data_IF_442050986289
#
_entry.id   IF_442050986289
#
_cell.length_a   1.000
_cell.length_b   1.000
_cell.length_c   1.000
_cell.angle_alpha   90.00
_cell.angle_beta   90.00
_cell.angle_gamma   90.00
#
_symmetry.space_group_name_H-M   'P 1'
#
loop_
_entity.id
_entity.type
_entity.pdbx_description
1 polymer ?
#
# COMPACT_ATOMS: atom_id res chain seq x y z
N UNK A 1 -19.40 -10.73 -16.95
CA UNK A 1 -20.53 -11.72 -16.95
C UNK A 1 -21.59 -10.92 -17.62
N UNK A 2 -21.94 -11.20 -18.29
CA UNK A 2 -23.03 -10.86 -19.73
C UNK A 2 -24.48 -10.64 -18.93
N UNK A 3 -24.88 -9.18 -18.95
CA UNK A 3 -26.65 -9.41 -18.27
C UNK A 3 -27.49 -10.70 -18.69
N UNK A 4 -27.27 -11.27 -19.78
CA UNK A 4 -28.28 -12.32 -20.75
C UNK A 4 -28.14 -13.47 -19.47
N UNK A 5 -26.92 -13.45 -19.05
CA UNK A 5 -26.65 -14.88 -18.23
C UNK A 5 -27.04 -14.55 -16.53
N UNK A 6 -27.18 -13.55 -16.05
CA UNK A 6 -27.84 -12.65 -14.81
C UNK A 6 -29.81 -13.49 -15.07
N UNK A 7 -29.98 -12.81 -15.86
CA UNK A 7 -31.61 -12.74 -16.23
C UNK A 7 -31.64 -14.30 -16.09
N UNK A 8 -31.49 -14.90 -17.62
CA UNK A 8 -31.55 -16.52 -17.12
C UNK A 8 -31.45 -17.30 -16.10
N UNK A 9 -30.23 -17.06 -15.02
CA UNK A 9 -30.16 -17.90 -13.68
C UNK A 9 -31.43 -17.41 -12.79
N UNK A 10 -32.00 -16.22 -12.67
CA UNK A 10 -32.65 -15.72 -12.17
C UNK A 10 -34.15 -16.48 -12.39
N UNK A 11 -34.39 -16.31 -13.90
CA UNK A 11 -35.26 -17.44 -14.57
C UNK A 11 -35.43 -18.78 -13.82
N UNK A 12 -34.39 -19.39 -14.01
CA UNK A 12 -34.21 -20.67 -13.50
C UNK A 12 -34.52 -20.72 -11.97
N UNK A 13 -33.70 -19.68 -11.17
CA UNK A 13 -33.38 -19.66 -9.35
C UNK A 13 -35.52 -19.64 -9.44
N UNK A 14 -36.30 -18.81 -10.37
CA UNK A 14 -37.84 -18.37 -10.02
C UNK A 14 -38.66 -20.09 -10.04
N UNK A 15 -38.19 -20.89 -11.23
CA UNK A 15 -39.30 -22.23 -11.93
C UNK A 15 -38.55 -23.26 -10.47
N UNK A 16 -37.35 -22.78 -10.26
CA UNK A 16 -37.03 -23.94 -9.12
C UNK A 16 -38.08 -24.02 -7.63
N UNK A 17 -38.11 -22.37 -7.57
CA UNK A 17 -39.15 -22.37 -6.36
C UNK A 17 -40.35 -22.50 -6.67
N UNK A 18 -41.22 -22.14 -8.03
CA UNK A 18 -42.50 -22.75 -8.42
C UNK A 18 -42.77 -24.00 -8.04
N UNK A 19 -41.37 -24.94 -8.54
CA UNK A 19 -41.45 -26.66 -8.21
C UNK A 19 -40.98 -27.00 -7.16
N UNK A 20 -41.12 -26.41 -6.15
CA UNK A 20 -40.87 -26.33 -4.66
C UNK A 20 -42.17 -26.15 -4.45
N UNK A 21 -42.51 -25.01 -4.28
CA UNK A 21 -43.64 -24.44 -3.74
C UNK A 21 -44.78 -26.26 -4.18
N UNK A 22 -44.91 -26.57 -5.30
CA UNK A 22 -45.76 -27.29 -5.35
C UNK A 22 -45.64 -28.78 -4.74
N UNK A 23 -44.53 -29.30 -4.41
CA UNK A 23 -44.18 -30.17 -3.44
C UNK A 23 -44.23 -30.03 -2.14
N UNK A 24 -44.13 -28.48 -1.63
CA UNK A 24 -44.22 -28.53 -0.03
C UNK A 24 -45.77 -28.49 0.30
N UNK A 25 -46.35 -27.90 -0.73
CA UNK A 25 -47.88 -27.93 -0.33
C UNK A 25 -48.53 -29.24 -0.33
N UNK A 26 -48.12 -30.16 -1.23
CA UNK A 26 -48.67 -31.45 -1.24
C UNK A 26 -47.75 -32.40 0.34
N UNK A 27 -47.08 -31.50 0.47
CA UNK A 27 -45.98 -32.68 2.19
C UNK A 27 -46.75 -31.65 3.22
N UNK A 28 -47.96 -30.53 3.25
CA UNK A 28 -48.68 -29.99 3.99
C UNK A 28 -49.69 -30.60 4.16
N UNK A 29 -50.45 -30.90 3.29
CA UNK A 29 -51.24 -31.65 3.38
C UNK A 29 -51.32 -33.47 3.87
N UNK A 30 -50.06 -33.81 3.43
CA UNK A 30 -49.67 -35.31 3.44
C UNK A 30 -50.65 -35.92 2.98
N UNK A 31 -50.41 -35.91 1.47
CA UNK A 31 -51.15 -36.30 0.53
C UNK A 31 -50.23 -37.09 -0.87
N UNK A 32 -50.45 -37.58 -1.62
CA UNK A 32 -49.26 -37.82 -2.29
C UNK A 32 -49.83 -36.67 -3.69
N UNK A 33 -49.07 -36.18 -4.63
CA UNK A 33 -49.23 -35.16 -6.14
C UNK A 33 -50.42 -35.94 -6.48
N UNK A 34 -51.19 -34.96 -6.76
CA UNK A 34 -52.30 -35.30 -8.01
C UNK A 34 -51.71 -35.49 -8.93
N UNK A 35 -52.36 -36.45 -9.95
CA UNK A 35 -52.03 -36.04 -11.28
C UNK A 35 -51.72 -35.07 -11.83
N UNK A 36 -53.06 -34.28 -11.71
CA UNK A 36 -52.30 -32.49 -12.19
C UNK A 36 -51.50 -31.85 -11.65
N UNK A 37 -50.55 -32.37 -10.59
CA UNK A 37 -49.92 -31.69 -10.17
C UNK A 37 -48.48 -31.99 -10.04
N UNK A 38 -48.01 -33.29 -10.78
CA UNK A 38 -47.52 -33.93 -11.14
C UNK A 38 -46.97 -33.91 -12.51
N UNK A 39 -48.17 -33.57 -13.16
CA UNK A 39 -47.82 -32.96 -14.54
C UNK A 39 -47.60 -31.87 -14.93
N UNK A 40 -47.55 -30.66 -13.84
CA UNK A 40 -47.17 -29.45 -13.64
C UNK A 40 -45.33 -29.18 -13.33
N UNK A 41 -44.62 -30.07 -11.87
CA UNK A 41 -44.12 -30.25 -11.51
C UNK A 41 -43.10 -30.57 -13.17
N UNK A 42 -43.27 -31.77 -13.48
CA UNK A 42 -42.52 -32.24 -14.74
C UNK A 42 -42.59 -31.73 -16.35
N UNK A 43 -43.25 -30.43 -16.08
CA UNK A 43 -43.18 -29.41 -17.16
C UNK A 43 -42.30 -28.10 -16.70
N UNK A 44 -42.30 -28.33 -15.53
CA UNK A 44 -41.16 -27.35 -14.31
C UNK A 44 -40.14 -27.61 -14.82
N UNK A 45 -39.98 -28.66 -14.47
CA UNK A 45 -38.56 -29.75 -14.45
C UNK A 45 -38.07 -29.80 -15.78
N UNK A 46 -38.69 -29.72 -16.81
CA UNK A 46 -38.48 -30.13 -18.07
C UNK A 46 -38.14 -28.50 -18.95
N UNK A 47 -38.78 -27.82 -18.49
CA UNK A 47 -38.14 -25.89 -18.93
C UNK A 47 -36.79 -25.64 -17.93
N UNK A 48 -36.62 -25.97 -16.56
CA UNK A 48 -35.81 -25.76 -15.60
C UNK A 48 -34.56 -26.59 -16.63
N UNK A 49 -34.48 -27.15 -16.76
CA UNK A 49 -33.42 -28.02 -17.80
C UNK A 49 -33.28 -27.87 -19.27
N UNK A 50 -33.84 -27.30 -19.78
CA UNK A 50 -33.38 -26.43 -21.19
C UNK A 50 -33.01 -24.84 -20.43
N UNK A 51 -33.20 -24.48 -19.71
CA UNK A 51 -32.58 -23.06 -19.22
C UNK A 51 -31.44 -23.91 -18.44
N UNK A 52 -30.94 -24.83 -18.07
CA UNK A 52 -29.94 -24.92 -17.66
C UNK A 52 -28.94 -25.45 -18.73
N UNK A 53 -29.27 -26.04 -19.61
CA UNK A 53 -28.55 -26.07 -21.25
C UNK A 53 -28.46 -25.14 -21.65
N UNK A 54 -29.53 -23.68 -21.82
CA UNK A 54 -28.88 -22.65 -22.22
C UNK A 54 -27.70 -21.85 -21.65
N UNK A 55 -28.14 -21.54 -20.42
CA UNK A 55 -27.15 -21.11 -19.34
C UNK A 55 -25.46 -21.51 -19.50
N UNK A 56 -25.29 -23.25 -20.01
CA UNK A 56 -24.05 -23.60 -19.89
C UNK A 56 -23.57 -23.74 -21.12
N UNK A 57 -24.25 -23.43 -22.51
CA UNK A 57 -24.00 -23.04 -23.99
C UNK A 57 -23.56 -21.56 -23.99
N UNK A 58 -24.15 -20.56 -23.23
CA UNK A 58 -23.61 -19.04 -23.13
C UNK A 58 -22.35 -19.26 -22.13
N UNK A 59 -22.15 -20.07 -20.91
CA UNK A 59 -20.99 -19.59 -20.40
C UNK A 59 -19.54 -20.39 -20.90
N UNK A 60 -19.96 -21.28 -21.95
CA UNK A 60 -18.86 -21.76 -23.13
C UNK A 60 -18.51 -20.82 -23.80
N UNK A 61 -19.77 -19.86 -24.07
CA UNK A 61 -19.62 -18.97 -25.35
C UNK A 61 -19.01 -17.52 -25.00
N UNK A 62 -19.12 -17.09 -23.66
CA UNK A 62 -18.41 -16.33 -22.64
C UNK A 62 -17.00 -16.72 -22.38
N UNK A 63 -16.41 -17.96 -21.97
CA UNK A 63 -15.27 -18.35 -21.80
C UNK A 63 -14.60 -18.32 -23.01
N UNK A 64 -15.13 -19.25 -23.96
CA UNK A 64 -14.52 -19.53 -25.66
C UNK A 64 -13.63 -17.60 -25.97
N UNK A 65 -14.86 -17.01 -25.65
CA UNK A 65 -14.52 -15.43 -26.10
C UNK A 65 -13.37 -14.67 -25.37
N UNK A 66 -13.37 -15.14 -23.77
CA UNK A 66 -12.37 -14.97 -22.81
C UNK A 66 -10.95 -15.45 -23.38
N UNK A 67 -10.97 -16.60 -23.91
CA UNK A 67 -9.78 -17.47 -24.25
C UNK A 67 -9.08 -16.45 -25.81
N UNK A 68 -10.34 -16.52 -26.57
CA UNK A 68 -10.03 -15.50 -27.65
C UNK A 68 -9.51 -14.52 -27.62
N UNK A 69 -9.74 -13.49 -26.71
CA UNK A 69 -9.35 -12.00 -26.45
C UNK A 69 -7.55 -12.28 -25.48
N UNK A 70 -7.38 -13.25 -24.59
CA UNK A 70 -6.52 -13.48 -23.97
C UNK A 70 -5.52 -13.81 -24.94
N UNK A 71 -5.15 -14.69 -25.56
CA UNK A 71 -4.75 -15.43 -27.40
C UNK A 71 -4.42 -13.68 -28.24
N UNK A 72 -5.32 -13.22 -28.37
CA UNK A 72 -5.23 -11.77 -29.03
C UNK A 72 -4.49 -11.07 -28.50
N UNK A 73 -4.19 -10.90 -27.02
CA UNK A 73 -3.60 -9.99 -26.11
C UNK A 73 -1.82 -10.62 -26.32
N UNK A 74 -1.64 -12.12 -26.05
CA UNK A 74 -0.83 -12.57 -26.21
C UNK A 74 -0.16 -12.61 -27.69
N UNK A 75 -0.49 -12.72 -28.80
CA UNK A 75 0.13 -12.25 -30.06
C UNK A 75 0.60 -11.21 -30.10
N UNK A 76 -0.42 -9.90 -29.80
CA UNK A 76 0.36 -8.50 -29.30
C UNK A 76 1.44 -8.53 -28.34
N UNK A 77 1.87 -9.12 -27.54
CA UNK A 77 3.22 -9.22 -26.49
C UNK A 77 3.87 -9.75 -27.63
N UNK A 78 3.87 -10.93 -28.25
CA UNK A 78 5.14 -11.74 -29.22
C UNK A 78 5.73 -10.58 -30.70
N UNK A 79 4.62 -9.66 -30.95
CA UNK A 79 5.95 -8.98 -32.54
C UNK A 79 6.42 -7.73 -31.78
N UNK A 80 7.44 -7.23 -31.02
CA UNK A 80 8.18 -6.62 -29.76
C UNK A 80 9.45 -7.19 -30.11
N UNK A 81 9.74 -7.21 -30.84
CA UNK A 81 11.37 -7.59 -30.95
C UNK A 81 11.99 -7.09 -31.85
N UNK A 82 12.63 -5.75 -31.23
CA UNK A 82 14.70 -5.63 -30.73
C UNK A 82 14.40 -3.76 -30.71
N UNK A 83 15.57 -3.53 -29.74
CA UNK A 83 15.70 -2.72 -28.88
C UNK A 83 16.29 -1.42 -29.16
N UNK A 84 15.83 0.15 -29.06
CA UNK A 84 16.88 1.40 -29.28
C UNK A 84 15.84 2.40 -30.23
N UNK A 85 15.01 2.98 -29.74
CA UNK A 85 14.95 4.43 -29.83
C UNK A 85 14.23 5.19 -28.92
N UNK A 86 14.11 5.95 -28.35
CA UNK A 86 13.69 6.73 -27.08
C UNK A 86 11.86 7.13 -27.80
N UNK A 87 10.66 6.66 -26.72
CA UNK A 87 9.33 7.07 -27.35
C UNK A 87 9.55 8.59 -27.39
N UNK A 88 9.47 9.37 -28.76
CA UNK A 88 8.97 10.34 -29.09
C UNK A 88 7.42 10.15 -29.75
N UNK A 89 6.80 11.01 -28.62
CA UNK A 89 5.00 11.08 -29.12
C UNK A 89 4.03 10.47 -29.64
N UNK A 90 3.70 9.53 -29.05
CA UNK A 90 2.65 8.77 -29.33
C UNK A 90 1.37 9.00 -29.16
N UNK A 91 0.08 9.66 -30.03
CA UNK A 91 -0.76 10.21 -29.83
C UNK A 91 -2.06 9.32 -29.73
N UNK A 92 -1.50 8.26 -29.53
CA UNK A 92 -2.43 7.29 -28.92
C UNK A 92 -2.67 6.71 -27.48
N UNK A 93 -1.74 7.11 -26.98
CA UNK A 93 -1.80 6.96 -25.33
C UNK A 93 -2.44 8.50 -24.76
N UNK A 94 -2.58 9.60 -25.82
CA UNK A 94 -3.39 11.04 -24.89
C UNK A 94 -4.73 10.27 -24.80
N UNK A 95 -4.99 9.57 -25.60
CA UNK A 95 -6.74 9.32 -25.31
C UNK A 95 -7.50 8.63 -24.13
N UNK A 96 -6.03 7.84 -23.61
CA UNK A 96 -6.46 6.77 -22.01
C UNK A 96 -6.06 7.61 -20.86
N UNK A 97 -5.23 8.85 -20.70
CA UNK A 97 -5.03 9.35 -19.53
C UNK A 97 -4.93 10.77 -19.74
N UNK A 98 -5.77 11.94 -19.41
CA UNK A 98 -5.62 13.30 -19.67
C UNK A 98 -4.63 14.23 -18.86
N UNK A 99 -4.32 13.51 -18.18
CA UNK A 99 -3.30 13.96 -16.55
C UNK A 99 -1.47 13.37 -17.09
N UNK A 100 -1.74 13.03 -18.45
CA UNK A 100 0.25 12.41 -19.03
C UNK A 100 0.44 13.03 -19.92
N UNK A 101 -0.28 14.11 -20.41
CA UNK A 101 -0.29 15.36 -21.35
C UNK A 101 0.58 16.68 -21.12
N UNK A 102 1.71 16.99 -22.01
CA UNK A 102 2.43 18.18 -22.13
C UNK A 102 1.52 19.68 -21.68
N UNK A 103 -0.07 19.42 -22.54
CA UNK A 103 -0.67 20.64 -22.23
C UNK A 103 -1.24 20.45 -21.12
N UNK A 104 -1.78 19.45 -20.41
CA UNK A 104 -1.97 19.64 -19.17
C UNK A 104 -0.86 20.31 -17.91
N UNK A 105 0.48 20.05 -18.19
CA UNK A 105 2.07 20.36 -17.72
C UNK A 105 1.41 21.96 -17.73
N UNK A 106 1.61 22.68 -19.24
CA UNK A 106 1.35 23.70 -19.05
C UNK A 106 0.72 24.57 -18.65
N UNK A 107 -0.72 23.96 -18.54
CA UNK A 107 -2.09 24.55 -17.79
C UNK A 107 -1.88 24.60 -16.42
N UNK A 108 -1.31 23.33 -16.06
CA UNK A 108 -0.50 23.78 -14.35
C UNK A 108 -0.28 24.46 -13.98
N UNK A 109 1.21 24.81 -14.72
CA UNK A 109 2.26 25.47 -14.52
C UNK A 109 1.33 27.34 -15.07
N UNK A 110 0.85 27.34 -16.08
CA UNK A 110 -0.26 28.43 -15.96
C UNK A 110 -0.98 28.39 -14.42
N UNK A 111 -1.80 27.82 -14.22
CA UNK A 111 -2.51 27.82 -12.86
C UNK A 111 -2.04 28.13 -11.92
N UNK A 112 -0.60 27.38 -11.34
CA UNK A 112 0.30 27.91 -10.38
C UNK A 112 1.02 29.42 -10.78
N UNK A 113 1.11 30.06 -11.60
CA UNK A 113 1.79 31.20 -11.76
C UNK A 113 0.56 32.33 -11.56
N UNK A 114 -0.85 32.10 -12.35
CA UNK A 114 -1.78 33.53 -12.67
C UNK A 114 -2.98 32.95 -11.56
N UNK A 115 -3.27 31.55 -11.38
CA UNK A 115 -4.06 31.65 -10.55
C UNK A 115 -5.48 30.45 -11.64
N UNK A 116 -7.04 30.30 -11.71
CA UNK A 116 -7.34 29.47 -12.32
C UNK A 116 -8.19 30.50 -13.29
N UNK A 117 -8.07 31.75 -13.13
CA UNK A 117 -8.43 33.08 -14.26
C UNK A 117 -7.60 32.89 -15.52
N UNK A 118 -5.91 31.82 -15.47
CA UNK A 118 -5.30 31.98 -16.56
C UNK A 118 -5.91 30.61 -17.33
N UNK A 119 -6.66 30.12 -17.01
CA UNK A 119 -7.19 28.65 -17.69
C UNK A 119 -7.70 28.53 -18.72
N UNK A 120 -8.43 28.07 -19.74
CA UNK A 120 -9.42 27.74 -20.22
C UNK A 120 -10.47 27.20 -20.03
N UNK A 121 -11.86 27.33 -19.69
CA UNK A 121 -12.97 26.61 -18.79
C UNK A 121 -13.00 25.26 -19.23
N UNK A 122 -12.24 24.56 -20.33
CA UNK A 122 -12.20 23.00 -20.51
C UNK A 122 -10.75 22.46 -19.98
N UNK A 123 -10.01 23.43 -19.58
CA UNK A 123 -8.67 23.06 -18.82
C UNK A 123 -8.86 22.54 -17.23
N UNK A 124 -9.81 24.01 -16.94
CA UNK A 124 -10.11 23.80 -15.22
C UNK A 124 -10.99 22.63 -15.41
N UNK A 125 -12.05 22.37 -16.16
CA UNK A 125 -12.83 21.01 -16.20
C UNK A 125 -11.69 19.85 -16.27
N UNK A 126 -10.79 19.52 -16.82
CA UNK A 126 -10.14 18.58 -16.93
C UNK A 126 -9.65 18.09 -16.04
N UNK A 127 -9.18 19.19 -15.07
CA UNK A 127 -8.02 18.90 -13.97
C UNK A 127 -9.33 18.92 -12.69
N UNK A 128 -10.17 19.28 -12.35
CA UNK A 128 -11.22 19.12 -11.78
C UNK A 128 -12.10 17.60 -11.64
N UNK A 129 -12.10 17.19 -13.02
CA UNK A 129 -12.83 15.93 -13.10
C UNK A 129 -12.10 15.03 -12.40
N UNK A 130 -12.15 14.86 -11.14
CA UNK A 130 -12.70 13.30 -10.26
C UNK A 130 -13.42 14.14 -8.34
N UNK A 131 -13.61 15.09 -8.45
CA UNK A 131 -13.96 15.54 -7.15
C UNK A 131 -15.50 16.99 -7.75
N UNK A 132 -16.55 15.93 -7.12
CA UNK A 132 -17.83 16.71 -7.01
C UNK A 132 -17.40 18.31 -5.93
N UNK A 133 -18.02 19.09 -6.76
CA UNK A 133 -18.42 20.52 -6.42
C UNK A 133 -16.86 21.62 -5.77
N UNK A 134 -16.94 22.34 -6.75
CA UNK A 134 -16.70 23.91 -6.30
C UNK A 134 -15.12 24.06 -5.11
N UNK A 135 -14.47 23.58 -5.34
CA UNK A 135 -13.66 23.80 -4.82
C UNK A 135 -12.29 23.79 -5.82
N UNK A 136 -11.73 25.12 -5.76
CA UNK A 136 -10.54 25.15 -6.63
C UNK A 136 -8.98 24.42 -6.62
N UNK A 137 -9.09 22.66 -6.11
CA UNK A 137 -8.10 22.30 -6.42
C UNK A 137 -8.15 21.42 -7.30
N UNK A 138 -6.93 21.37 -7.82
CA UNK A 138 -6.32 20.74 -9.19
C UNK A 138 -5.48 19.49 -8.96
N UNK A 139 -5.56 18.40 -9.73
CA UNK A 139 -4.73 17.53 -9.68
C UNK A 139 -3.40 17.84 -10.42
N UNK A 140 -2.80 17.29 -9.84
CA UNK A 140 -0.97 17.65 -10.13
C UNK A 140 -0.77 16.32 -11.21
N UNK A 141 0.04 17.07 -12.32
CA UNK A 141 -0.06 15.61 -13.50
C UNK A 141 0.69 14.87 -13.17
N UNK A 142 0.41 13.49 -13.99
CA UNK A 142 1.11 11.99 -13.01
C UNK A 142 2.69 11.91 -13.11
N UNK A 143 3.00 12.40 -14.47
CA UNK A 143 4.70 12.38 -14.07
C UNK A 143 5.09 13.09 -13.15
N UNK A 144 4.72 14.31 -13.13
CA UNK A 144 5.23 15.04 -12.08
C UNK A 144 5.13 14.09 -10.24
N UNK A 145 3.60 13.63 -10.24
CA UNK A 145 3.89 13.17 -9.52
C UNK A 145 4.25 11.98 -9.34
N UNK A 146 4.65 10.92 -10.16
CA UNK A 146 5.81 9.99 -10.24
C UNK A 146 7.26 10.52 -9.98
N UNK A 147 7.23 12.03 -10.17
CA UNK A 147 8.91 12.23 -10.06
C UNK A 147 9.05 12.41 -8.80
N UNK A 148 8.03 13.36 -8.10
CA UNK A 148 8.15 13.26 -6.64
C UNK A 148 7.92 12.15 -5.69
N UNK A 149 7.08 11.37 -6.18
CA UNK A 149 7.04 10.07 -5.60
C UNK A 149 8.22 9.15 -5.19
N UNK A 150 9.26 9.41 -6.26
CA UNK A 150 10.52 8.79 -7.21
C UNK A 150 11.73 9.76 -5.63
N UNK A 151 11.44 10.92 -5.78
CA UNK A 151 12.47 11.90 -4.70
C UNK A 151 11.99 11.36 -3.62
N UNK A 152 10.82 11.10 -3.31
CA UNK A 152 10.56 10.80 -1.73
C UNK A 152 10.75 9.44 -1.31
N UNK A 153 10.73 8.40 -2.42
CA UNK A 153 10.96 7.19 -2.12
C UNK A 153 12.59 6.86 -2.00
N UNK A 154 13.89 7.67 -2.42
CA UNK A 154 15.01 7.84 -2.33
C UNK A 154 15.09 8.79 -0.90
N UNK A 155 14.32 9.64 -0.49
CA UNK A 155 14.61 10.01 0.60
C UNK A 155 13.98 9.68 2.16
N UNK A 156 12.86 8.72 1.79
CA UNK A 156 12.30 7.99 2.84
C UNK A 156 12.59 6.41 2.88
N UNK A 157 13.57 6.12 3.57
CA UNK A 157 14.16 4.76 4.01
C UNK A 157 13.51 3.37 3.92
N UNK A 158 12.18 3.90 4.71
CA UNK A 158 11.01 2.84 5.06
C UNK A 158 10.07 2.51 3.43
N UNK A 159 9.57 3.82 2.90
CA UNK A 159 9.08 3.24 1.93
C UNK A 159 9.96 2.84 0.71
N UNK A 160 11.38 3.22 0.17
CA UNK A 160 12.00 2.56 -0.37
C UNK A 160 12.16 0.70 -0.47
N UNK A 161 11.77 0.62 0.96
CA UNK A 161 12.05 -0.69 1.51
C UNK A 161 10.55 -1.62 1.52
N UNK A 162 9.61 -1.09 1.92
CA UNK A 162 7.90 -1.28 2.06
C UNK A 162 7.57 -1.87 0.64
N UNK A 163 6.34 -2.26 0.91
CA UNK A 163 5.19 -2.33 -0.45
C UNK A 163 4.66 -1.24 0.17
N UNK A 164 4.35 -0.81 -1.21
CA UNK A 164 3.51 0.73 -1.81
C UNK A 164 2.30 -0.16 -2.57
N UNK A 165 1.45 0.48 -1.79
CA UNK A 165 0.16 0.27 -2.31
C UNK A 165 -1.01 1.05 -2.78
N UNK A 166 -1.33 1.73 -3.92
CA UNK A 166 -2.25 2.80 -4.40
C UNK A 166 -3.88 2.73 -4.60
N UNK A 167 -4.39 3.59 -3.68
CA UNK A 167 -5.77 2.59 -2.83
C UNK A 167 -6.80 4.33 -3.42
N UNK A 168 -7.42 4.27 -4.91
CA UNK A 168 -8.03 5.86 -4.93
C UNK A 168 -9.24 5.54 -4.81
N UNK A 169 -10.08 4.78 -4.31
CA UNK A 169 -11.41 4.87 -4.10
C UNK A 169 -12.19 4.30 -2.63
N UNK A 170 -10.67 3.65 -2.02
CA UNK A 170 -11.33 2.39 -0.90
C UNK A 170 -10.84 2.90 -0.15
N UNK A 171 -12.16 3.41 1.05
CA UNK A 171 -11.68 3.97 2.53
C UNK A 171 -10.77 2.75 3.46
N UNK A 172 -10.50 1.52 3.02
CA UNK A 172 -9.49 0.85 3.40
C UNK A 172 -8.76 -0.17 2.84
N UNK A 173 -7.99 -0.08 2.96
CA UNK A 173 -7.11 -1.56 2.63
C UNK A 173 -7.44 -2.32 3.86
N UNK A 174 -7.70 -3.62 3.58
CA UNK A 174 -8.17 -4.71 4.29
C UNK A 174 -7.12 -5.70 3.67
N UNK A 175 -6.12 -5.84 4.69
CA UNK A 175 -4.92 -6.70 4.78
C UNK A 175 -4.80 -7.91 5.33
N UNK A 176 -4.80 -9.14 5.39
CA UNK A 176 -4.97 -10.13 5.33
C UNK A 176 -3.63 -10.47 6.17
N UNK A 177 -3.50 -10.36 7.40
CA UNK A 177 -2.26 -10.84 8.35
C UNK A 177 -2.14 -12.32 8.57
N UNK A 178 -1.41 -12.89 8.67
CA UNK A 178 -1.72 -14.52 9.15
C UNK A 178 -1.21 -14.43 10.99
N UNK A 179 -2.07 -14.37 11.10
CA UNK A 179 -1.75 -14.22 12.75
C UNK A 179 -1.02 -15.60 13.24
N UNK A 180 -1.56 -16.72 12.97
CA UNK A 180 -1.12 -17.63 13.23
C UNK A 180 -0.27 -18.65 11.29
N UNK A 181 0.53 -19.25 11.12
CA UNK A 181 0.71 -20.08 10.71
C UNK A 181 0.05 -21.88 10.47
N UNK A 182 -0.16 -22.18 9.23
CA UNK A 182 -0.50 -23.39 9.30
C UNK A 182 1.21 -24.74 9.71
N UNK A 183 0.13 -25.44 10.55
CA UNK A 183 1.61 -26.54 11.51
C UNK A 183 2.11 -27.26 9.87
N UNK A 184 3.32 -27.45 10.32
CA UNK A 184 4.00 -28.42 9.63
C UNK A 184 3.51 -29.47 9.02
N UNK A 185 3.63 -29.88 8.05
CA UNK A 185 3.38 -31.21 7.29
C UNK A 185 3.67 -32.29 7.75
N UNK A 186 2.88 -32.97 8.65
CA UNK A 186 3.15 -34.62 8.77
C UNK A 186 3.80 -35.52 7.90
N UNK A 187 4.55 -36.11 8.16
CA UNK A 187 5.15 -37.33 6.81
C UNK A 187 4.52 -38.37 7.41
N UNK A 188 3.06 -39.20 6.85
CA UNK A 188 2.31 -40.12 6.71
C UNK A 188 2.75 -40.91 5.83
N UNK A 189 2.03 -42.34 5.97
CA UNK A 189 2.08 -43.12 4.92
C UNK A 189 1.35 -43.77 3.98
N UNK A 190 1.27 -44.51 3.10
CA UNK A 190 0.16 -44.75 1.79
C UNK A 190 -0.73 -44.56 2.15
N UNK A 191 -1.66 -44.31 3.36
CA UNK A 191 -3.01 -44.86 3.25
C UNK A 191 -3.52 -43.88 4.72
N UNK A 192 -2.77 -42.88 4.96
CA UNK A 192 -2.84 -41.67 6.34
C UNK A 192 -3.35 -40.22 5.80
N UNK A 193 -4.12 -40.29 6.24
CA UNK A 193 -4.26 -38.29 6.10
C UNK A 193 -4.04 -37.62 7.01
N UNK A 194 -2.98 -36.61 7.25
CA UNK A 194 -2.44 -35.87 7.87
C UNK A 194 -3.54 -35.47 8.66
N UNK A 195 -3.08 -34.77 10.10
CA UNK A 195 -4.26 -34.37 11.19
C UNK A 195 -4.93 -32.67 10.49
N UNK A 196 -6.21 -32.76 11.19
CA UNK A 196 -7.25 -31.54 10.96
C UNK A 196 -6.37 -30.41 11.40
N UNK A 197 -5.38 -29.51 10.59
CA UNK A 197 -4.97 -27.96 10.81
C UNK A 197 -6.13 -27.02 11.36
N UNK A 198 -6.13 -26.57 12.24
CA UNK A 198 -7.04 -25.88 13.08
C UNK A 198 -6.82 -24.80 13.13
N UNK A 199 -5.20 -24.21 12.79
CA UNK A 199 -4.78 -22.82 13.15
C UNK A 199 -4.57 -21.98 12.64
N UNK A 200 -5.14 -21.79 10.98
CA UNK A 200 -5.17 -20.90 10.02
C UNK A 200 -6.37 -19.89 10.32
N UNK A 201 -5.58 -18.87 11.44
CA UNK A 201 -6.92 -17.35 11.75
C UNK A 201 -5.93 -16.51 10.87
N UNK A 202 -7.08 -15.87 9.93
CA UNK A 202 -6.98 -15.06 9.01
C UNK A 202 -7.07 -13.16 10.34
N UNK A 203 -5.93 -12.96 10.33
CA UNK A 203 -6.56 -11.93 10.98
C UNK A 203 -6.81 -10.55 9.69
N UNK A 204 -7.88 -9.93 10.46
CA UNK A 204 -7.95 -8.80 9.70
C UNK A 204 -7.28 -7.44 10.05
N UNK A 205 -5.96 -7.26 9.53
CA UNK A 205 -5.52 -5.88 9.65
C UNK A 205 -6.16 -4.89 8.62
N UNK A 206 -6.46 -3.49 9.03
CA UNK A 206 -7.27 -2.50 8.01
C UNK A 206 -6.65 -1.21 7.83
N UNK A 207 -5.50 -1.01 7.07
CA UNK A 207 -5.31 0.25 6.81
C UNK A 207 -5.86 1.44 6.29
N UNK A 208 -6.33 2.68 7.12
CA UNK A 208 -7.15 3.63 6.82
C UNK A 208 -6.22 4.93 6.61
N UNK A 209 -6.36 5.55 5.52
CA UNK A 209 -4.97 6.26 4.92
C UNK A 209 -5.86 7.28 5.50
N UNK A 210 -5.24 8.31 6.69
CA UNK A 210 -5.25 9.37 7.16
C UNK A 210 -4.64 10.58 6.58
N UNK A 211 -5.23 11.59 6.33
CA UNK A 211 -5.36 13.12 5.99
C UNK A 211 -4.13 13.52 7.00
N UNK A 212 -3.28 14.35 6.41
CA UNK A 212 -1.84 15.26 6.24
C UNK A 212 -2.25 16.13 5.52
N UNK A 213 -2.27 17.52 6.60
CA UNK A 213 -2.27 18.93 5.66
C UNK A 213 -1.17 19.55 6.12
N UNK A 214 -0.39 20.59 4.84
CA UNK A 214 0.15 21.73 5.22
C UNK A 214 0.32 23.04 4.97
N UNK A 215 0.33 23.48 5.68
CA UNK A 215 0.06 25.43 4.81
C UNK A 215 1.28 26.20 4.97
N UNK A 216 1.34 26.25 3.69
CA UNK A 216 2.44 27.37 3.49
C UNK A 216 2.45 28.99 3.06
N UNK A 217 2.58 29.70 3.58
CA UNK A 217 2.56 31.32 3.03
C UNK A 217 3.66 31.61 1.93
N UNK A 218 3.48 32.31 0.91
CA UNK A 218 4.52 33.02 -0.02
C UNK A 218 4.07 34.36 -0.09
N UNK A 219 5.09 34.97 -0.40
CA UNK A 219 4.73 36.77 -0.78
C UNK A 219 4.83 37.15 -2.52
N UNK A 220 3.68 37.38 -2.79
CA UNK A 220 3.39 37.89 -4.51
C UNK A 220 4.47 38.17 -5.06
N UNK A 221 5.03 39.37 -3.74
CA UNK A 221 6.54 39.92 -4.80
C UNK A 221 7.56 38.99 -4.41
N UNK A 222 7.97 37.62 -4.01
CA UNK A 222 8.34 36.87 -3.98
C UNK A 222 8.85 36.08 -5.36
N UNK A 223 7.33 35.81 -5.22
CA UNK A 223 7.17 34.79 -6.76
C UNK A 223 7.36 36.17 -8.10
N UNK A 224 7.00 37.12 -8.13
CA UNK A 224 6.93 37.98 -9.40
C UNK A 224 8.50 38.35 -9.53
N UNK A 225 9.62 38.59 -8.57
CA UNK A 225 10.63 39.19 -8.91
C UNK A 225 11.73 37.08 -9.09
N UNK A 226 11.47 36.58 -8.18
CA UNK A 226 12.31 35.57 -8.52
C UNK A 226 11.27 34.19 -9.73
N UNK A 227 11.63 34.02 -11.00
CA UNK A 227 11.55 33.05 -11.93
C UNK A 227 11.88 31.57 -10.91
N UNK A 228 11.21 30.66 -10.22
CA UNK A 228 11.48 29.54 -9.96
C UNK A 228 11.27 29.07 -8.31
N UNK A 229 10.79 30.21 -7.99
CA UNK A 229 10.52 30.05 -6.63
C UNK A 229 9.02 29.25 -6.02
N UNK A 230 8.85 29.16 -6.70
CA UNK A 230 7.29 28.13 -6.60
C UNK A 230 8.15 26.68 -6.58
N UNK A 231 9.00 26.43 -7.79
CA UNK A 231 9.13 24.97 -8.00
C UNK A 231 10.25 25.18 -5.98
N UNK A 232 10.79 25.53 -6.21
CA UNK A 232 11.89 25.34 -4.87
C UNK A 232 10.95 25.52 -3.90
N UNK A 233 9.70 25.72 -3.49
CA UNK A 233 8.16 26.00 -2.10
C UNK A 233 7.98 24.37 -2.49
N UNK A 234 7.68 23.91 -3.79
CA UNK A 234 7.51 22.80 -3.80
C UNK A 234 8.60 21.63 -3.38
N UNK A 235 9.15 21.67 -3.85
CA UNK A 235 10.21 20.18 -3.52
C UNK A 235 10.88 20.85 -2.11
N UNK A 236 10.49 21.95 -1.15
CA UNK A 236 10.92 21.88 0.31
C UNK A 236 9.39 21.40 0.81
N UNK A 237 8.25 20.90 -0.06
CA UNK A 237 7.28 20.55 0.81
C UNK A 237 7.41 19.41 0.53
N UNK A 238 7.83 18.68 -0.31
CA UNK A 238 7.67 17.44 -1.23
C UNK A 238 9.35 16.38 0.53
N UNK A 239 10.40 17.25 0.46
CA UNK A 239 10.94 17.37 1.76
C UNK A 239 10.61 17.16 2.89
N UNK A 240 9.90 17.86 2.89
CA UNK A 240 9.02 18.26 4.93
C UNK A 240 7.95 16.85 4.58
N UNK A 241 7.32 16.61 3.58
CA UNK A 241 6.26 15.61 3.58
C UNK A 241 7.18 14.35 4.24
N UNK A 242 8.48 13.86 3.44
CA UNK A 242 9.32 12.81 3.17
C UNK A 242 9.75 12.97 4.80
N UNK A 243 9.70 13.91 5.31
CA UNK A 243 10.56 13.58 7.14
C UNK A 243 9.27 13.51 7.69
N UNK A 244 8.18 13.78 7.37
CA UNK A 244 7.02 13.64 8.32
C UNK A 244 6.74 12.09 7.82
N UNK A 245 6.56 11.63 6.98
CA UNK A 245 6.50 10.05 6.47
C UNK A 245 7.39 9.06 7.29
N UNK A 246 8.32 9.31 6.91
CA UNK A 246 9.60 8.44 7.97
C UNK A 246 9.53 8.68 9.09
N UNK A 247 9.27 9.68 9.86
CA UNK A 247 8.80 10.21 11.65
C UNK A 247 7.73 9.25 11.94
N UNK A 248 7.03 9.16 10.88
CA UNK A 248 5.25 8.90 11.31
C UNK A 248 5.85 7.16 10.87
N UNK A 249 6.69 6.12 9.84
CA UNK A 249 6.59 5.42 9.76
C UNK A 249 7.63 4.65 10.88
N UNK A 250 8.04 5.37 11.36
CA UNK A 250 9.41 4.86 12.31
C UNK A 250 8.55 4.65 13.78
N UNK A 251 7.67 6.19 14.16
CA UNK A 251 7.20 6.54 15.90
C UNK A 251 6.15 6.76 15.64
N UNK A 252 5.00 6.56 14.47
CA UNK A 252 3.65 7.05 14.86
C UNK A 252 2.80 6.39 15.57
N UNK A 253 2.02 6.68 16.05
CA UNK A 253 1.11 5.68 17.56
C UNK A 253 0.55 4.81 16.72
N UNK A 254 -0.04 5.08 15.43
CA UNK A 254 -1.34 4.17 14.79
C UNK A 254 -2.93 5.16 15.65
N UNK A 255 -2.72 5.77 15.72
CA UNK A 255 -3.46 6.33 16.16
C UNK A 255 -4.18 7.73 15.65
N UNK A 256 -4.79 7.97 14.53
CA UNK A 256 -4.95 9.03 13.17
C UNK A 256 -3.78 9.21 12.67
N UNK A 257 -2.52 8.27 12.80
CA UNK A 257 -1.56 8.73 12.20
C UNK A 257 -1.29 6.80 11.49
N UNK A 258 -0.15 6.70 10.67
CA UNK A 258 0.54 5.28 10.27
C UNK A 258 1.92 4.75 11.87
N UNK A 259 1.21 3.52 12.06
CA UNK A 259 1.50 2.52 13.04
C UNK A 259 3.31 2.39 12.55
N UNK A 260 3.80 2.75 13.09
CA UNK A 260 5.55 3.16 13.33
C UNK A 260 6.01 1.44 13.88
N UNK A 261 7.28 1.07 13.23
CA UNK A 261 8.02 -0.23 13.52
C UNK A 261 8.53 0.14 15.09
N UNK A 262 8.82 1.30 15.66
CA UNK A 262 9.22 1.08 17.36
C UNK A 262 7.95 1.47 18.12
N UNK A 263 6.61 1.40 17.67
CA UNK A 263 5.81 1.22 18.53
C UNK A 263 5.15 -0.25 18.89
N UNK A 264 4.83 -0.55 19.79
CA UNK A 264 4.67 -1.46 20.39
C UNK A 264 3.09 -1.97 20.14
N UNK A 265 2.42 -2.21 19.39
CA UNK A 265 0.64 -2.67 19.14
C UNK A 265 0.52 -4.05 18.86
N UNK A 266 -0.91 -4.58 19.55
CA UNK A 266 -1.13 -5.75 18.71
C UNK A 266 -1.26 -5.78 17.07
N UNK A 267 -1.90 -4.21 16.89
CA UNK A 267 -2.53 -4.70 15.28
C UNK A 267 -0.99 -4.96 14.52
N UNK A 268 0.28 -4.38 14.97
CA UNK A 268 1.47 -4.18 14.55
C UNK A 268 2.88 -5.51 15.07
N UNK A 269 3.75 -4.73 15.60
CA UNK A 269 4.55 -5.88 16.04
C UNK A 269 4.65 -5.86 18.00
N UNK A 270 4.29 -6.82 18.58
CA UNK A 270 3.59 -6.97 20.09
C UNK A 270 5.40 -7.12 20.71
N UNK A 271 4.91 -6.71 22.22
CA UNK A 271 5.97 -6.94 22.69
C UNK A 271 7.23 -8.24 22.28
N UNK A 272 6.40 -9.39 22.44
CA UNK A 272 6.92 -10.41 22.20
C UNK A 272 8.34 -10.89 20.98
N UNK A 273 8.28 -9.61 20.63
CA UNK A 273 9.27 -9.76 19.07
C UNK A 273 10.44 -8.18 20.18
N UNK A 274 10.29 -7.94 21.26
CA UNK A 274 11.65 -6.65 21.88
C UNK A 274 12.42 -8.21 22.28
N UNK A 275 13.79 -7.82 22.05
CA UNK A 275 15.38 -8.57 22.61
C UNK A 275 15.69 -7.28 23.40
N UNK A 276 15.49 -7.64 24.77
CA UNK A 276 16.18 -6.59 25.63
C UNK A 276 16.99 -7.32 26.06
N UNK A 277 17.48 -8.98 26.74
CA UNK A 277 18.28 -9.37 26.77
C UNK A 277 19.56 -9.24 26.25
N UNK A 278 20.74 -9.00 27.09
CA UNK A 278 21.91 -9.03 27.02
C UNK A 278 22.30 -7.51 26.86
N UNK A 279 21.45 -6.55 26.82
CA UNK A 279 21.66 -5.31 26.68
C UNK A 279 21.74 -4.72 28.34
N UNK A 280 22.50 -3.64 28.00
CA UNK A 280 22.75 -2.94 28.99
C UNK A 280 21.30 -1.75 29.47
N UNK A 281 21.27 -1.28 30.82
CA UNK A 281 20.22 0.21 31.19
C UNK A 281 20.49 0.99 30.07
N UNK A 282 21.45 1.56 29.92
CA UNK A 282 21.77 2.64 29.26
C UNK A 282 22.53 2.72 27.82
N UNK A 283 22.90 1.65 27.50
CA UNK A 283 23.70 0.89 26.64
C UNK A 283 23.65 0.05 25.48
N UNK A 284 23.57 -0.27 24.83
CA UNK A 284 23.82 -0.92 23.46
C UNK A 284 24.55 -2.42 23.35
N UNK A 285 24.81 -3.62 24.01
CA UNK A 285 25.80 -4.44 24.02
C UNK A 285 25.81 -5.06 22.33
N UNK A 286 27.13 -5.78 22.24
CA UNK A 286 27.02 -7.03 21.23
C UNK A 286 26.67 -8.31 20.88
N UNK A 287 26.48 -8.78 22.39
CA UNK A 287 25.58 -9.61 22.67
C UNK A 287 24.32 -9.74 22.51
N UNK A 288 23.59 -8.36 22.90
CA UNK A 288 22.18 -8.22 22.58
C UNK A 288 21.83 -8.27 21.28
N UNK A 289 22.82 -7.28 20.31
CA UNK A 289 22.61 -7.48 18.96
C UNK A 289 22.82 -9.11 18.76
N UNK A 290 23.35 -9.86 19.00
CA UNK A 290 23.57 -11.38 18.49
C UNK A 290 22.34 -11.76 19.19
N UNK A 291 21.69 -11.62 20.13
CA UNK A 291 20.05 -12.45 20.31
C UNK A 291 18.77 -11.43 19.72
N UNK A 292 19.31 -10.70 19.07
CA UNK A 292 18.48 -9.92 18.24
C UNK A 292 18.22 -10.00 16.61
N UNK A 293 19.49 -10.74 16.21
CA UNK A 293 19.73 -11.65 14.95
C UNK A 293 19.28 -12.48 15.09
N UNK A 294 19.36 -13.45 15.88
CA UNK A 294 19.38 -15.10 16.24
C UNK A 294 17.43 -15.23 16.61
N UNK A 295 16.55 -14.18 16.94
CA UNK A 295 15.44 -14.11 17.20
C UNK A 295 14.56 -14.05 16.16
N UNK A 296 15.42 -13.78 14.97
CA UNK A 296 14.58 -13.77 13.56
C UNK A 296 14.48 -15.04 13.02
N UNK A 297 13.45 -15.52 12.52
CA UNK A 297 13.08 -16.41 11.50
C UNK A 297 14.65 -16.74 10.40
N UNK A 298 14.98 -18.21 9.80
CA UNK A 298 16.01 -17.58 8.64
C UNK A 298 15.54 -17.38 7.37
N UNK A 299 14.52 -17.59 7.25
CA UNK A 299 13.66 -16.91 5.66
C UNK A 299 13.47 -15.59 5.84
N UNK A 300 13.57 -14.59 7.02
CA UNK A 300 13.34 -13.31 7.18
C UNK A 300 14.92 -12.56 7.13
N UNK A 301 16.31 -13.21 7.71
CA UNK A 301 17.26 -12.68 7.40
C UNK A 301 18.04 -11.99 6.16
N UNK A 302 17.25 -13.29 5.05
CA UNK A 302 18.02 -12.52 3.65
C UNK A 302 17.53 -11.48 3.44
N UNK A 303 16.85 -10.66 3.35
CA UNK A 303 16.33 -9.35 3.53
C UNK A 303 16.24 -8.91 4.16
N UNK A 304 16.64 -8.79 5.83
CA UNK A 304 17.10 -7.90 6.83
C UNK A 304 18.14 -7.13 7.04
N UNK A 305 17.05 -5.55 7.41
CA UNK A 305 18.12 -4.72 7.25
C UNK A 305 18.19 -4.07 8.68
N UNK A 306 19.30 -3.75 9.77
CA UNK A 306 19.37 -2.86 11.12
C UNK A 306 18.96 -1.64 10.06
N UNK A 307 18.04 -0.88 11.19
CA UNK A 307 17.89 1.09 11.69
C UNK A 307 18.29 1.17 12.69
N UNK A 308 19.22 2.11 13.26
CA UNK A 308 19.54 2.90 13.71
C UNK A 308 19.58 4.04 13.76
N UNK A 309 19.24 4.94 15.10
CA UNK A 309 19.82 6.12 15.28
C UNK A 309 21.25 6.84 15.17
N UNK A 310 22.46 7.69 14.36
CA UNK A 310 23.32 8.37 14.37
C UNK A 310 23.52 7.96 15.67
N UNK A 311 22.93 8.57 16.61
CA UNK A 311 23.90 8.29 18.30
C UNK A 311 23.93 6.81 18.13
N UNK A 312 22.97 5.93 17.80
CA UNK A 312 23.05 4.32 18.36
C UNK A 312 24.28 3.78 17.57
N UNK A 313 25.18 4.34 16.11
CA UNK A 313 25.77 3.65 15.66
C UNK A 313 26.75 3.95 16.02
N UNK A 314 26.92 5.82 16.92
CA UNK A 314 28.64 5.76 17.37
C UNK A 314 28.67 5.06 18.81
N UNK A 315 27.17 4.75 19.70
CA UNK A 315 27.78 3.44 20.59
C UNK A 315 28.31 2.34 20.45
N UNK A 316 27.54 1.87 18.98
CA UNK A 316 28.01 0.54 18.49
C UNK A 316 29.56 0.51 17.95
N UNK A 317 30.14 1.28 17.10
CA UNK A 317 31.31 2.03 16.93
C UNK A 317 32.35 2.06 17.78
N UNK A 318 31.88 2.31 19.77
CA UNK A 318 32.66 2.17 21.01
C UNK A 318 32.66 0.88 21.43
N UNK A 319 31.80 -0.04 21.01
CA UNK A 319 32.00 -1.11 21.66
C UNK A 319 33.67 -1.81 21.44
N UNK A 320 34.17 -2.62 22.71
CA UNK A 320 35.08 -3.01 22.44
C UNK A 320 35.59 -4.18 23.05
N UNK A 321 36.23 -5.28 22.89
CA UNK A 321 36.63 -6.39 23.08
C UNK A 321 37.21 -6.14 24.93
N UNK A 322 37.65 -7.28 25.30
CA UNK A 322 38.46 -7.35 26.74
C UNK A 322 39.78 -7.31 26.36
N UNK A 323 40.34 -7.14 24.90
CA UNK A 323 41.87 -6.65 24.78
C UNK A 323 41.75 -4.74 24.87
N UNK A 324 40.58 -4.05 24.57
CA UNK A 324 40.44 -2.81 24.29
C UNK A 324 40.27 -2.55 22.90
N UNK A 325 40.16 -3.81 21.79
CA UNK A 325 40.38 -3.21 20.54
C UNK A 325 39.07 -3.44 20.22
N UNK A 326 38.28 -2.84 18.95
CA UNK A 326 36.81 -2.31 18.67
C UNK A 326 36.34 -3.40 18.14
N UNK A 327 34.90 -3.82 18.24
CA UNK A 327 34.85 -5.36 17.48
C UNK A 327 34.03 -4.94 16.33
N UNK A 328 33.27 -3.84 15.89
CA UNK A 328 32.69 -3.35 14.83
C UNK A 328 33.48 -2.27 14.30
N UNK A 329 33.92 -2.06 12.92
CA UNK A 329 33.77 -1.01 11.92
C UNK A 329 33.11 -0.89 11.14
N UNK A 330 33.61 0.58 10.28
CA UNK A 330 32.61 1.04 9.24
C UNK A 330 33.18 0.53 8.15
N UNK A 331 32.45 0.45 7.11
CA UNK A 331 32.95 -0.18 6.05
C UNK A 331 33.65 0.21 4.88
N UNK A 332 34.96 -0.54 5.03
CA UNK A 332 36.27 -0.04 4.42
C UNK A 332 36.41 0.83 3.13
N UNK A 333 34.78 0.38 2.23
CA UNK A 333 34.79 1.52 0.50
C UNK A 333 34.02 2.10 0.81
N UNK A 334 33.91 2.75 0.03
CA UNK A 334 33.12 4.17 -0.33
C UNK A 334 31.81 3.54 -1.01
N UNK A 335 30.85 3.57 -0.64
CA UNK A 335 29.59 3.29 -1.08
C UNK A 335 28.47 2.04 -0.95
N UNK A 336 29.24 1.27 -0.23
CA UNK A 336 29.07 -0.06 0.70
C UNK A 336 28.21 0.04 1.86
N UNK A 337 26.98 -0.09 2.20
CA UNK A 337 26.31 -0.04 3.32
C UNK A 337 26.83 -0.50 4.51
N UNK A 338 27.04 0.31 5.50
CA UNK A 338 27.55 -0.44 6.79
C UNK A 338 26.94 -1.85 7.29
N UNK A 339 27.75 -2.55 8.00
CA UNK A 339 27.50 -3.92 8.03
C UNK A 339 27.25 -4.26 9.50
N UNK A 340 26.45 -4.50 10.09
CA UNK A 340 26.48 -5.17 11.04
C UNK A 340 26.19 -6.97 11.61
N UNK A 341 26.75 -7.46 12.11
CA UNK A 341 26.64 -8.96 11.94
C UNK A 341 26.64 -9.34 10.51
N UNK A 342 27.15 -9.07 9.58
CA UNK A 342 26.85 -9.27 8.15
C UNK A 342 25.41 -9.19 7.69
N UNK A 343 24.99 -8.25 8.18
CA UNK A 343 23.61 -7.92 7.59
C UNK A 343 23.70 -5.97 7.33
N UNK A 344 23.25 -5.62 6.82
CA UNK A 344 22.95 -4.55 6.00
C UNK A 344 22.61 -3.49 6.99
N UNK A 345 22.94 -2.10 7.50
CA UNK A 345 22.59 -1.31 8.34
C UNK A 345 21.91 0.16 7.73
N UNK A 346 20.85 1.06 8.17
CA UNK A 346 20.14 2.24 7.58
C UNK A 346 20.87 2.65 8.72
N UNK A 347 20.48 4.09 8.90
CA UNK A 347 20.66 5.41 9.78
C UNK A 347 19.51 6.30 9.30
N UNK A 348 18.74 6.43 10.31
CA UNK A 348 17.91 7.33 10.00
C UNK A 348 17.55 8.29 11.44
N UNK A 349 17.92 9.66 10.91
CA UNK A 349 17.54 11.03 12.03
C UNK A 349 15.84 10.36 12.62
N UNK A 350 15.50 10.10 12.62
CA UNK A 350 13.86 9.81 13.38
C UNK A 350 13.52 8.47 13.94
N UNK A 351 14.35 7.54 14.02
CA UNK A 351 15.11 6.60 14.58
C UNK A 351 14.92 7.03 16.23
N UNK A 352 14.55 5.93 17.12
CA UNK A 352 14.66 6.89 18.66
C UNK A 352 16.10 6.85 19.10
N UNK A 353 16.59 7.63 20.24
CA UNK A 353 17.60 7.76 20.03
C UNK A 353 17.82 8.15 21.71
N UNK A 354 16.94 7.97 22.84
CA UNK A 354 16.65 8.01 24.13
C UNK A 354 17.45 6.37 24.50
N UNK A 355 18.52 6.75 25.21
CA UNK A 355 19.55 5.27 25.83
C UNK A 355 19.10 5.18 27.42
N UNK A 356 17.74 5.01 27.77
CA UNK A 356 17.39 4.34 29.02
C UNK A 356 16.88 3.39 29.08
N UNK A 357 16.72 2.32 30.11
CA UNK A 357 15.84 1.89 30.17
C UNK A 357 14.32 1.12 29.82
N UNK A 358 14.24 0.45 29.46
CA UNK A 358 13.59 0.22 28.53
C UNK A 358 12.55 0.72 27.42
N UNK A 359 13.61 1.50 26.89
CA UNK A 359 13.39 2.51 25.32
C UNK A 359 14.26 1.30 24.35
N UNK A 360 13.57 1.67 23.27
CA UNK A 360 14.44 1.32 21.85
C UNK A 360 14.99 1.81 21.45
N UNK A 361 16.24 1.02 20.87
CA UNK A 361 17.20 1.79 20.66
C UNK A 361 17.60 1.21 19.26
N UNK A 362 16.92 0.43 17.94
CA UNK A 362 17.34 0.12 16.74
C UNK A 362 16.48 -1.38 16.34
N UNK A 363 16.21 -1.65 15.68
CA UNK A 363 15.44 -2.66 14.85
C UNK A 363 16.46 -3.75 13.83
N UNK A 364 16.12 -4.96 13.84
CA UNK A 364 16.45 -5.86 12.59
C UNK A 364 14.66 -5.67 11.77
N UNK A 365 14.67 -5.90 11.03
CA UNK A 365 13.42 -6.96 9.88
C UNK A 365 14.11 -6.55 8.19
N UNK A 366 12.99 -7.43 7.87
CA UNK A 366 12.39 -7.73 6.63
C UNK A 366 11.74 -6.48 6.74
N UNK A 367 11.70 -5.20 6.21
CA UNK A 367 10.72 -4.03 5.52
C UNK A 367 9.54 -4.42 4.79
N UNK A 368 10.12 -5.11 4.10
CA UNK A 368 8.85 -5.35 2.95
C UNK A 368 7.31 -5.85 3.55
N UNK A 369 7.37 -6.65 4.92
CA UNK A 369 6.48 -6.46 5.55
C UNK A 369 5.57 -5.20 6.52
N UNK A 370 6.18 -4.13 5.82
CA UNK A 370 5.79 -2.89 5.96
C UNK A 370 4.77 -2.31 5.03
N UNK A 371 4.00 -1.78 5.23
CA UNK A 371 2.70 -2.20 3.90
C UNK A 371 2.27 -0.49 4.18
N UNK A 372 2.41 0.00 2.92
CA UNK A 372 1.87 1.41 2.99
C UNK A 372 0.50 1.79 2.18
N UNK A 373 -0.60 2.63 2.21
CA UNK A 373 -1.25 2.20 1.53
C UNK A 373 -1.89 4.09 1.43
N UNK A 374 -1.55 4.65 -0.21
CA UNK A 374 -1.57 5.95 -0.07
C UNK A 374 -2.71 5.97 -0.93
N UNK A 375 -3.41 6.57 -0.11
CA UNK A 375 -4.66 7.30 -1.00
C UNK A 375 -4.43 8.26 -2.00
N UNK A 376 -4.66 8.24 -3.34
CA UNK A 376 -4.01 8.86 -4.33
C UNK A 376 -5.22 10.35 -4.20
N UNK A 377 -4.42 11.57 -3.85
CA UNK A 377 -4.10 12.31 -4.72
C UNK A 377 -4.02 13.45 -3.46
N UNK A 378 -2.55 13.71 -4.17
CA UNK A 378 -2.19 15.18 -3.36
C UNK A 378 -2.56 16.22 -4.03
N UNK A 379 -3.33 16.88 -3.14
CA UNK A 379 -3.99 18.12 -3.83
C UNK A 379 -3.42 19.31 -3.24
N UNK A 380 -2.64 20.41 -4.14
CA UNK A 380 -2.47 21.57 -4.10
C UNK A 380 -3.51 22.32 -3.90
N UNK A 381 -3.75 23.39 -3.14
CA UNK A 381 -4.71 24.21 -2.85
C UNK A 381 -4.25 25.65 -2.64
N UNK A 382 -4.44 26.70 -3.62
CA UNK A 382 -3.96 27.80 -4.10
C UNK A 382 -5.53 29.13 -2.76
N UNK A 383 -4.78 29.33 -2.01
CA UNK A 383 -5.55 30.23 -1.38
C UNK A 383 -4.94 32.32 -1.07
N UNK A 384 -5.76 32.61 -2.34
CA UNK A 384 -5.37 33.76 -2.71
C UNK A 384 -6.63 34.69 -1.99
N UNK A 385 -8.10 34.91 -1.59
CA UNK A 385 -8.77 35.40 -1.40
C UNK A 385 -8.63 35.79 0.38
N UNK A 386 -8.17 34.77 1.34
CA UNK A 386 -7.69 34.71 2.80
C UNK A 386 -6.29 35.35 3.35
N UNK A 387 -5.28 35.75 1.99
CA UNK A 387 -4.34 36.53 2.20
C UNK A 387 -4.23 38.00 1.02
N UNK A 388 -4.87 38.18 0.65
CA UNK A 388 -5.07 39.73 -0.62
C UNK A 388 -4.47 40.18 0.79
N UNK A 389 -5.24 40.72 1.56
CA UNK A 389 -4.88 41.77 2.42
C UNK A 389 -3.01 41.83 2.76
N UNK A 390 -2.36 40.73 3.14
CA UNK A 390 -1.34 40.91 3.07
C UNK A 390 -0.33 40.47 1.98
N UNK A 391 -0.60 40.75 0.57
CA UNK A 391 -0.35 40.67 -0.47
C UNK A 391 0.69 39.33 -0.84
N UNK A 392 0.05 38.04 0.31
CA UNK A 392 0.65 36.65 0.30
C UNK A 392 -0.47 35.92 -0.22
N UNK A 393 0.06 34.41 -1.10
CA UNK A 393 -0.64 33.73 -1.46
C UNK A 393 0.00 32.28 -0.15
N UNK A 394 -1.34 31.45 0.04
CA UNK A 394 -0.85 30.66 0.75
C UNK A 394 -1.41 28.85 -0.30
N UNK A 395 -0.24 27.94 -0.15
CA UNK A 395 -0.47 26.82 -0.51
C UNK A 395 -0.81 25.75 0.36
N UNK A 396 -1.92 25.21 0.32
CA UNK A 396 -2.20 24.00 1.40
C UNK A 396 -1.91 23.04 0.67
N UNK A 397 -1.31 21.63 0.82
CA UNK A 397 -1.05 20.59 0.42
C UNK A 397 -1.59 19.53 1.23
N UNK A 398 -2.49 18.99 0.37
CA UNK A 398 -2.91 17.41 1.58
C UNK A 398 -2.83 16.35 0.84
N UNK A 399 -2.73 14.92 1.69
CA UNK A 399 -2.43 13.96 1.34
C UNK A 399 -3.11 13.28 2.27
N UNK A 400 -3.02 11.66 2.00
CA UNK A 400 -3.34 10.58 2.64
C UNK A 400 -2.95 9.47 2.77
N UNK A 401 -2.41 9.15 4.53
CA UNK A 401 -1.39 7.73 4.03
C UNK A 401 -1.67 7.21 5.19
N UNK A 402 -1.77 5.99 4.77
CA UNK A 402 -1.50 5.00 6.53
C UNK A 402 -0.71 3.78 6.14
N UNK A 403 -0.07 3.09 7.25
CA UNK A 403 1.20 1.98 7.46
C UNK A 403 1.12 1.75 7.89
N UNK A 404 1.24 0.09 8.62
CA UNK A 404 1.91 -0.59 9.52
C UNK A 404 2.61 -1.63 8.78
N UNK A 405 2.94 -2.10 10.27
CA UNK A 405 3.99 -3.92 9.85
C UNK A 405 2.55 -4.87 10.10
N UNK A 406 2.63 -5.78 9.27
CA UNK A 406 1.37 -6.64 8.72
C UNK A 406 1.72 -8.18 9.79
N UNK A 407 3.32 -8.53 9.73
CA UNK A 407 3.51 -9.59 10.07
C UNK A 407 4.76 -9.24 11.15
N UNK A 408 4.61 -9.73 12.76
CA UNK A 408 5.15 -8.99 13.61
C UNK A 408 6.73 -10.02 13.54
N UNK A 409 6.40 -11.50 13.06
CA UNK A 409 7.80 -12.44 13.15
C UNK A 409 9.00 -11.77 12.11
N UNK A 410 8.57 -11.36 10.80
CA UNK A 410 9.50 -10.64 10.13
C UNK A 410 10.90 -8.98 11.00
N UNK A 411 10.10 -8.83 12.30
CA UNK A 411 10.48 -7.65 12.93
C UNK A 411 11.60 -8.19 14.62
N UNK A 412 12.35 -7.70 14.73
CA UNK A 412 13.37 -8.22 15.66
C UNK A 412 13.42 -5.93 16.11
N UNK A 413 12.66 -5.71 17.58
CA UNK A 413 13.40 -4.66 18.08
C UNK A 413 14.22 -4.84 18.90
N UNK A 414 15.11 -3.86 19.11
CA UNK A 414 16.46 -3.63 19.88
C UNK A 414 16.02 -2.91 20.99
N UNK A 415 15.78 -3.29 22.17
CA UNK A 415 15.31 -3.03 23.80
C UNK A 415 16.21 -2.77 24.96
N UNK A 416 16.68 -1.70 25.38
CA UNK A 416 17.68 -1.53 26.71
C UNK A 416 16.93 -2.18 27.67
N UNK A 417 17.65 -3.13 28.76
CA UNK A 417 17.34 -3.56 29.31
C UNK A 417 16.76 -2.90 30.82
#
# INVERSE_FOLDING_TARGET
>A
MSDKLKDLRNQRGQLIKDARDIVDKADTEKRALSDDEKQRYDKLMTDQQKLADQIKREEQLVEAEREAAELQLRNKAQDGGKPGNQPADNPAQARNNPRATQEYRAAYERFLRSGQSALTTDEVRAMQADYDEGGGHLLMPEQMVNDLIKDLDDMVFIRSRSRVFSVPTAVSLGVPSLTDDIDDHDWTVELATGNEDTGLKFGKRQLYPHPAAKRVKISNELIRRLPGAETLVRQRIAYKRGITEEKAFLTGSGAQQPLGVFTASAHGITTSRDVSTGHAQTEMTFDGLIEAKYSLKSGYLANAWWLFHRDGVKQLAKIKDGEGRYIWSEAPRAGEPDRVLNLPMAVSEYAPNTFTSGQYVGILGDFAYYWIADAFDMTIQRLIELYAETNQMGLITRWATDAMPVLENAFARVKLA
#
